data_IF_671725160486
#
_entry.id   IF_671725160486
#
_cell.length_a   1.000
_cell.length_b   1.000
_cell.length_c   1.000
_cell.angle_alpha   90.00
_cell.angle_beta   90.00
_cell.angle_gamma   90.00
#
_symmetry.space_group_name_H-M   'P 1'
#
loop_
_entity.id
_entity.type
_entity.pdbx_description
1 polymer ?
#
# COMPACT_ATOMS: atom_id res chain seq x y z
N UNK A 1 -18.14 -20.30 -8.53
CA UNK A 1 -17.67 -21.20 -9.80
C UNK A 1 -17.36 -22.60 -9.13
N UNK A 2 -17.49 -23.67 -10.23
CA UNK A 2 -16.31 -25.00 -10.66
C UNK A 2 -15.68 -24.28 -10.59
N UNK A 3 -14.75 -25.61 -10.61
CA UNK A 3 -13.63 -25.11 -11.01
C UNK A 3 -13.09 -26.33 -12.73
N UNK A 4 -12.87 -25.34 -13.59
CA UNK A 4 -12.70 -26.06 -14.84
C UNK A 4 -11.46 -26.42 -15.45
N UNK A 5 -10.88 -27.18 -16.62
CA UNK A 5 -10.13 -27.73 -16.75
C UNK A 5 -9.70 -27.58 -17.85
N UNK A 6 -8.88 -26.89 -18.69
CA UNK A 6 -8.13 -26.83 -20.00
C UNK A 6 -6.82 -27.15 -20.67
N UNK A 7 -6.76 -27.52 -21.73
CA UNK A 7 -5.54 -27.81 -22.57
C UNK A 7 -5.01 -26.44 -23.03
N UNK A 8 -4.45 -25.54 -22.77
CA UNK A 8 -4.08 -24.42 -23.16
C UNK A 8 -3.05 -24.45 -24.95
N UNK A 9 -2.20 -26.28 -24.90
CA UNK A 9 -1.76 -25.95 -26.01
C UNK A 9 -2.51 -26.01 -27.51
N UNK A 10 -3.77 -26.23 -27.14
CA UNK A 10 -4.86 -27.03 -28.03
C UNK A 10 -6.18 -25.94 -28.00
N UNK A 11 -6.20 -24.94 -27.16
CA UNK A 11 -7.41 -24.41 -26.72
C UNK A 11 -7.02 -23.32 -26.10
N UNK A 12 -6.47 -22.16 -26.54
CA UNK A 12 -5.84 -21.14 -26.23
C UNK A 12 -6.86 -20.00 -25.31
N UNK A 13 -8.14 -20.17 -25.91
CA UNK A 13 -9.20 -19.35 -25.15
C UNK A 13 -10.19 -20.38 -24.84
N UNK A 14 -9.63 -21.16 -23.81
CA UNK A 14 -10.26 -21.80 -22.64
C UNK A 14 -11.65 -21.90 -23.00
N UNK A 15 -12.35 -22.73 -24.44
CA UNK A 15 -13.28 -22.53 -24.79
C UNK A 15 -14.36 -23.72 -24.40
N UNK A 16 -12.91 -25.23 -24.14
CA UNK A 16 -13.35 -26.50 -24.09
C UNK A 16 -13.36 -26.93 -22.33
N UNK A 17 -13.99 -26.81 -21.95
CA UNK A 17 -13.89 -27.36 -20.45
C UNK A 17 -13.45 -28.61 -20.26
N UNK A 18 -12.72 -29.45 -19.97
CA UNK A 18 -12.28 -31.13 -19.59
C UNK A 18 -13.11 -31.34 -18.23
N UNK A 19 -13.76 -30.73 -17.47
CA UNK A 19 -13.24 -31.01 -16.21
C UNK A 19 -14.09 -32.31 -16.15
N UNK A 20 -15.50 -32.73 -16.76
CA UNK A 20 -16.44 -33.84 -16.39
C UNK A 20 -15.41 -35.22 -17.23
N UNK A 21 -15.11 -34.49 -18.68
CA UNK A 21 -14.21 -35.73 -19.33
C UNK A 21 -12.93 -36.57 -18.32
N UNK A 22 -12.42 -35.53 -17.65
CA UNK A 22 -11.04 -35.92 -17.06
C UNK A 22 -10.94 -35.74 -15.67
N UNK A 23 -11.96 -36.11 -14.80
CA UNK A 23 -12.32 -35.94 -13.24
C UNK A 23 -10.77 -36.01 -12.96
N UNK A 24 -10.49 -37.52 -12.97
CA UNK A 24 -9.19 -37.58 -12.26
C UNK A 24 -7.71 -36.30 -11.95
N UNK A 25 -7.57 -36.14 -13.71
CA UNK A 25 -6.54 -35.07 -13.72
C UNK A 25 -6.95 -33.59 -13.61
N UNK A 26 -8.32 -33.16 -12.67
CA UNK A 26 -8.81 -32.37 -12.49
C UNK A 26 -8.06 -32.29 -11.04
N UNK A 27 -9.16 -33.65 -10.17
CA UNK A 27 -8.18 -34.26 -8.74
C UNK A 27 -6.65 -33.86 -8.66
N UNK A 28 -5.82 -34.35 -9.51
CA UNK A 28 -4.32 -33.84 -9.61
C UNK A 28 -4.20 -32.78 -9.12
N UNK A 29 -4.86 -31.75 -10.24
CA UNK A 29 -4.04 -30.50 -10.51
C UNK A 29 -4.62 -29.91 -9.08
N UNK A 30 -6.20 -30.03 -8.62
CA UNK A 30 -6.54 -29.54 -7.54
C UNK A 30 -5.56 -29.99 -6.21
N UNK A 31 -5.07 -30.72 -6.10
CA UNK A 31 -4.35 -31.62 -4.67
C UNK A 31 -3.14 -30.74 -4.92
N UNK A 32 -2.04 -30.48 -6.29
CA UNK A 32 -1.00 -29.72 -6.61
C UNK A 32 -0.97 -28.51 -6.11
N UNK A 33 -2.35 -27.85 -6.37
CA UNK A 33 -2.67 -25.88 -6.46
C UNK A 33 -2.96 -26.39 -4.52
N UNK A 34 -3.87 -26.50 -4.06
CA UNK A 34 -4.35 -26.47 -2.70
C UNK A 34 -2.66 -26.88 -1.76
N UNK A 35 -1.93 -27.71 -2.20
CA UNK A 35 -0.95 -28.26 -1.08
C UNK A 35 0.13 -27.10 -1.91
N UNK A 36 0.40 -26.65 -2.46
CA UNK A 36 1.29 -25.48 -3.09
C UNK A 36 0.38 -24.15 -2.32
N UNK A 37 -1.00 -24.10 -2.32
CA UNK A 37 -1.35 -22.73 -2.14
C UNK A 37 -1.41 -22.53 -0.02
N UNK A 38 -1.21 -24.05 0.88
CA UNK A 38 -0.99 -24.10 2.05
C UNK A 38 0.16 -23.69 2.18
N UNK A 39 1.28 -24.02 1.71
CA UNK A 39 2.58 -23.89 1.79
C UNK A 39 3.03 -22.51 1.63
N UNK A 40 2.47 -21.90 0.37
CA UNK A 40 2.74 -20.10 0.56
C UNK A 40 2.13 -19.45 1.96
N UNK A 41 0.99 -19.94 2.27
CA UNK A 41 -0.43 -19.32 2.74
C UNK A 41 0.16 -19.81 4.47
N UNK A 42 1.02 -20.53 4.68
CA UNK A 42 1.06 -20.78 6.42
C UNK A 42 2.19 -20.29 7.19
N UNK A 43 2.85 -19.32 5.92
CA UNK A 43 4.60 -19.24 7.10
C UNK A 43 4.29 -17.42 7.53
N UNK A 44 3.20 -17.52 7.69
CA UNK A 44 2.65 -15.68 8.55
C UNK A 44 1.63 -15.82 9.43
N UNK A 45 1.86 -15.33 10.81
CA UNK A 45 0.24 -15.23 11.47
C UNK A 45 -0.50 -14.31 10.58
N UNK A 46 -0.27 -13.51 10.19
CA UNK A 46 -1.68 -13.00 8.95
C UNK A 46 -0.91 -12.88 7.54
N UNK A 47 -1.48 -14.12 7.27
CA UNK A 47 -0.58 -13.94 5.46
C UNK A 47 -0.94 -13.66 4.59
N UNK A 48 -2.19 -13.02 5.03
CA UNK A 48 -2.75 -12.00 3.50
C UNK A 48 -3.27 -10.62 4.13
N UNK A 49 -2.51 -10.06 5.31
CA UNK A 49 -2.44 -8.90 5.55
C UNK A 49 -1.64 -8.27 4.58
N UNK A 50 -2.51 -7.04 4.46
CA UNK A 50 -1.27 -5.85 3.82
C UNK A 50 0.49 -5.88 4.34
N UNK A 51 1.55 -5.99 3.76
CA UNK A 51 2.76 -6.05 4.05
C UNK A 51 2.92 -4.47 4.82
N UNK A 52 3.62 -4.14 5.49
CA UNK A 52 4.15 -3.05 5.91
C UNK A 52 5.72 -2.80 5.48
N UNK A 53 5.68 -1.27 5.12
CA UNK A 53 6.89 -1.20 4.47
C UNK A 53 7.76 -0.50 5.01
N UNK A 54 9.30 -0.73 5.24
CA UNK A 54 9.93 -0.67 6.52
C UNK A 54 10.25 0.61 5.99
N UNK A 55 10.76 1.22 7.04
CA UNK A 55 11.42 2.90 6.71
C UNK A 55 12.16 3.28 7.89
N UNK A 56 13.22 4.28 7.36
CA UNK A 56 14.42 4.40 8.52
C UNK A 56 15.25 3.72 8.86
N UNK A 57 15.77 2.19 7.95
CA UNK A 57 16.44 1.60 8.51
C UNK A 57 18.17 2.00 7.61
N UNK A 58 19.34 1.62 8.22
CA UNK A 58 20.17 1.68 8.05
C UNK A 58 20.53 1.40 6.66
N UNK A 59 20.14 0.21 5.47
CA UNK A 59 19.86 0.23 4.47
C UNK A 59 19.20 1.10 3.70
N UNK A 60 17.97 1.86 4.55
CA UNK A 60 16.99 2.28 3.46
C UNK A 60 16.58 3.89 4.14
N UNK A 61 17.44 4.55 4.25
CA UNK A 61 17.17 5.93 5.08
C UNK A 61 16.15 6.77 4.63
N UNK A 62 15.80 6.71 3.13
CA UNK A 62 14.86 7.51 2.27
C UNK A 62 13.95 6.53 1.89
N UNK A 63 12.73 6.83 2.19
CA UNK A 63 11.79 5.64 1.61
C UNK A 63 10.75 6.67 0.72
N UNK A 64 10.48 5.91 -0.46
CA UNK A 64 8.97 7.01 -1.36
C UNK A 64 7.76 6.00 -1.28
N UNK A 65 7.25 6.64 -0.21
CA UNK A 65 5.32 5.52 -0.12
C UNK A 65 4.46 6.47 -1.29
N UNK A 66 4.31 5.61 -2.28
CA UNK A 66 3.42 6.05 -3.54
C UNK A 66 2.21 5.88 -3.34
N UNK A 67 0.77 6.43 -4.29
CA UNK A 67 -0.41 5.76 -3.22
C UNK A 67 -0.96 4.56 -4.25
N UNK A 68 -0.01 3.42 -4.92
CA UNK A 68 -0.22 2.29 -4.86
C UNK A 68 0.18 1.76 -3.94
N UNK A 69 0.82 2.20 -2.68
CA UNK A 69 1.02 1.26 -1.94
C UNK A 69 -0.18 1.67 -0.57
N UNK A 70 -0.85 2.89 -0.86
CA UNK A 70 -1.83 3.19 -0.08
C UNK A 70 -2.82 2.40 0.59
N UNK A 71 -3.66 2.45 1.78
CA UNK A 71 -4.76 1.21 2.14
C UNK A 71 -5.67 1.73 1.99
N UNK A 72 -6.40 1.56 1.55
CA UNK A 72 -8.14 2.55 1.87
C UNK A 72 -9.11 1.21 2.24
N UNK A 73 -10.38 1.73 2.73
CA UNK A 73 -11.20 1.08 3.59
C UNK A 73 -12.15 0.00 2.52
N UNK A 74 -13.54 0.38 2.27
CA UNK A 74 -14.10 -0.10 0.97
C UNK A 74 -14.38 0.84 -0.03
N UNK A 75 -13.46 1.77 -0.17
CA UNK A 75 -13.48 2.41 -1.52
C UNK A 75 -12.46 1.46 -2.59
N UNK A 76 -13.36 1.96 -4.11
CA UNK A 76 -12.86 1.34 -5.45
C UNK A 76 -11.62 2.01 -5.16
N UNK A 77 -10.42 1.39 -5.58
CA UNK A 77 -9.61 1.86 -6.52
C UNK A 77 -8.67 2.64 -5.23
N UNK A 78 -7.55 3.50 -5.28
CA UNK A 78 -7.36 4.43 -4.33
C UNK A 78 -8.13 4.79 -3.27
N UNK A 79 -9.41 5.16 -3.59
CA UNK A 79 -10.62 6.20 -2.63
C UNK A 79 -9.83 7.84 -2.93
N UNK A 80 -10.20 8.50 -1.63
CA UNK A 80 -10.12 9.71 -1.68
C UNK A 80 -9.16 10.05 -0.39
N UNK A 81 -9.14 8.86 0.59
CA UNK A 81 -8.20 8.75 1.48
C UNK A 81 -7.83 7.68 1.82
N UNK A 82 -6.85 7.47 2.50
CA UNK A 82 -5.71 6.24 2.65
C UNK A 82 -4.66 7.04 3.64
N UNK A 83 -4.45 5.27 3.98
CA UNK A 83 -2.89 5.80 4.69
C UNK A 83 -1.80 4.34 4.35
N UNK A 84 -0.64 4.88 4.07
CA UNK A 84 0.16 3.86 4.46
C UNK A 84 0.77 2.90 6.09
N UNK A 85 0.83 1.85 5.30
CA UNK A 85 1.14 1.08 6.49
C UNK A 85 2.62 1.20 6.36
N UNK A 86 3.05 0.93 7.33
CA UNK A 86 4.76 1.38 7.90
C UNK A 86 5.13 0.46 9.10
N UNK A 87 6.64 0.21 9.55
CA UNK A 87 6.96 -0.26 10.12
C UNK A 87 8.28 1.07 10.03
N UNK A 88 8.50 1.62 11.24
CA UNK A 88 9.62 2.21 11.72
C UNK A 88 11.06 1.18 12.36
N UNK A 89 12.01 1.27 11.48
CA UNK A 89 12.94 0.16 11.99
C UNK A 89 13.74 0.92 13.33
N UNK A 90 14.02 2.47 13.13
CA UNK A 90 14.82 2.67 14.42
C UNK A 90 13.66 4.42 14.81
N UNK A 91 14.22 4.10 16.21
CA UNK A 91 13.44 5.70 16.86
C UNK A 91 14.47 7.08 16.01
N UNK A 92 13.87 7.78 15.76
CA UNK A 92 14.72 8.99 15.42
C UNK A 92 14.00 10.17 14.98
N UNK A 93 15.03 11.35 14.31
CA UNK A 93 14.10 12.58 13.90
C UNK A 93 14.08 11.98 12.56
N UNK A 94 12.96 12.26 11.76
CA UNK A 94 12.51 12.47 10.42
C UNK A 94 11.47 13.53 9.83
N UNK A 95 11.67 13.28 8.52
CA UNK A 95 11.59 14.45 7.78
C UNK A 95 10.70 13.73 6.97
N UNK A 96 9.01 14.37 6.56
CA UNK A 96 8.02 13.60 5.66
C UNK A 96 7.76 14.88 4.78
N UNK A 97 7.88 14.82 3.30
CA UNK A 97 7.62 15.22 2.33
C UNK A 97 6.01 14.98 1.78
N UNK A 98 5.07 15.23 1.72
CA UNK A 98 4.12 15.08 0.96
C UNK A 98 3.74 15.84 -0.57
N UNK A 99 3.80 15.09 -1.25
CA UNK A 99 3.63 15.60 -2.61
C UNK A 99 2.28 15.57 -3.66
N UNK A 100 1.67 16.26 -4.38
CA UNK A 100 0.81 16.07 -4.75
C UNK A 100 1.03 15.57 -6.68
N UNK A 101 0.30 15.74 -7.41
CA UNK A 101 0.82 15.56 -8.73
C UNK A 101 0.82 16.96 -9.21
N UNK A 102 -0.20 18.01 -9.21
CA UNK A 102 -0.53 19.71 -9.38
C UNK A 102 -0.93 20.54 -7.89
N UNK A 103 -0.36 21.72 -7.82
CA UNK A 103 -1.11 22.38 -7.17
C UNK A 103 -2.34 22.24 -6.80
N UNK A 104 -2.53 21.93 -5.50
CA UNK A 104 -4.31 21.96 -5.09
C UNK A 104 -4.84 23.49 -4.37
N UNK A 105 -4.21 24.55 -4.63
CA UNK A 105 -4.48 25.74 -4.19
C UNK A 105 -4.50 25.57 -2.36
N UNK A 106 -4.20 26.72 -1.81
CA UNK A 106 -4.04 26.93 -0.64
C UNK A 106 -4.34 25.78 0.29
N UNK A 107 -3.90 25.19 1.12
CA UNK A 107 -4.41 24.00 2.10
C UNK A 107 -3.97 23.86 3.19
N UNK A 108 -4.92 23.91 4.74
CA UNK A 108 -4.25 23.28 6.01
C UNK A 108 -4.10 21.90 5.81
N UNK A 109 -2.37 21.12 5.79
CA UNK A 109 -2.08 20.22 5.35
C UNK A 109 -1.64 19.42 7.45
N UNK A 110 -2.57 18.45 7.65
CA UNK A 110 -2.01 17.57 8.75
C UNK A 110 -1.88 15.61 8.50
N UNK A 111 -0.29 15.98 8.72
CA UNK A 111 0.49 14.39 8.65
C UNK A 111 -0.15 13.48 10.28
N UNK A 112 -0.26 12.50 10.24
CA UNK A 112 -0.84 11.39 11.38
C UNK A 112 0.61 10.32 10.95
N UNK A 113 1.33 10.16 11.52
CA UNK A 113 2.40 9.27 12.02
C UNK A 113 2.37 8.31 13.01
N UNK A 114 1.79 7.07 13.64
CA UNK A 114 1.34 6.37 14.60
C UNK A 114 1.06 7.64 15.32
N UNK A 115 1.65 7.71 16.82
CA UNK A 115 0.95 8.77 17.58
C UNK A 115 1.37 10.58 17.14
N UNK A 116 2.51 10.13 16.66
CA UNK A 116 3.26 11.50 16.11
C UNK A 116 1.77 12.18 15.30
N UNK A 117 1.50 13.73 15.17
CA UNK A 117 0.67 14.59 14.12
C UNK A 117 1.71 15.69 14.00
N UNK A 118 2.03 16.20 12.49
CA UNK A 118 2.23 17.83 12.54
C UNK A 118 1.63 18.43 11.49
N UNK A 119 1.15 19.75 11.69
CA UNK A 119 0.33 20.49 10.71
C UNK A 119 0.72 21.72 9.90
N UNK A 120 0.65 21.83 8.76
CA UNK A 120 1.58 23.73 7.82
C UNK A 120 0.64 23.61 7.22
N UNK A 121 0.91 24.67 6.67
CA UNK A 121 -0.11 25.05 5.56
C UNK A 121 0.84 25.55 4.06
N UNK A 122 0.19 24.37 3.21
CA UNK A 122 0.34 23.91 1.57
C UNK A 122 -0.02 25.93 0.95
N UNK A 123 1.09 26.46 0.38
CA UNK A 123 0.51 27.26 -0.60
C UNK A 123 -0.39 27.30 -2.20
N UNK A 124 -0.83 28.47 -2.35
CA UNK A 124 -1.60 28.25 -3.71
C UNK A 124 -0.82 27.79 -4.80
N UNK A 125 0.23 27.62 -5.24
CA UNK A 125 0.92 27.12 -6.55
C UNK A 125 1.92 26.32 -5.96
N UNK A 126 2.09 25.51 -4.56
CA UNK A 126 2.66 24.58 -3.89
C UNK A 126 1.90 23.47 -3.91
N UNK A 127 2.66 22.19 -4.41
CA UNK A 127 2.59 20.96 -4.68
C UNK A 127 3.02 20.15 -4.00
N UNK A 128 4.14 20.31 -2.93
CA UNK A 128 4.48 19.69 -1.84
C UNK A 128 4.46 20.52 -0.21
N UNK A 129 4.36 19.89 0.58
CA UNK A 129 4.91 20.21 2.09
C UNK A 129 6.05 19.61 2.80
N UNK A 130 6.79 20.07 3.50
CA UNK A 130 8.01 19.61 4.26
C UNK A 130 7.08 19.29 5.58
N UNK A 131 7.98 18.17 6.54
CA UNK A 131 7.70 18.50 7.54
C UNK A 131 8.71 17.84 8.36
N UNK A 132 9.57 18.84 8.93
CA UNK A 132 10.95 18.27 9.86
C UNK A 132 10.90 17.69 10.84
N UNK A 133 11.37 17.19 11.54
CA UNK A 133 11.85 16.77 12.65
C UNK A 133 10.59 15.85 13.51
N UNK A 134 10.37 15.17 12.97
CA UNK A 134 9.21 14.40 13.25
C UNK A 134 10.15 13.33 14.36
N UNK A 135 9.50 13.24 15.46
CA UNK A 135 10.14 12.18 16.65
C UNK A 135 8.99 10.98 16.51
N UNK A 136 9.65 9.87 15.37
CA UNK A 136 8.98 8.74 15.66
C UNK A 136 10.08 7.49 16.47
N UNK A 137 9.00 6.77 17.24
CA UNK A 137 9.21 5.71 17.88
C UNK A 137 9.43 4.48 16.69
N UNK A 138 10.22 3.68 17.14
CA UNK A 138 10.71 2.15 16.40
C UNK A 138 8.99 1.86 16.31
N UNK A 139 8.47 0.52 15.29
CA UNK A 139 7.56 -0.17 15.21
C UNK A 139 6.30 0.50 13.90
N UNK A 140 5.52 -0.52 14.70
CA UNK A 140 4.53 -0.59 13.51
C UNK A 140 3.51 0.99 13.59
N UNK A 141 3.35 1.26 12.35
CA UNK A 141 2.50 2.92 12.63
C UNK A 141 2.28 3.34 10.89
N UNK A 142 0.63 3.75 11.60
CA UNK A 142 0.15 4.30 9.89
C UNK A 142 0.09 5.24 9.69
N UNK A 143 0.43 5.89 8.63
CA UNK A 143 0.65 7.30 8.04
C UNK A 143 -0.09 7.61 7.50
N UNK A 144 -0.77 8.76 7.86
CA UNK A 144 -2.10 9.27 7.04
C UNK A 144 -2.00 11.09 6.64
N UNK A 145 -2.48 11.83 5.79
CA UNK A 145 -2.26 12.79 5.70
C UNK A 145 -3.79 13.01 5.61
N UNK A 146 -4.31 14.31 6.08
CA UNK A 146 -5.59 14.85 6.50
C UNK A 146 -5.21 16.79 5.56
N UNK A 147 -6.12 16.98 4.58
CA UNK A 147 -6.57 18.71 4.38
C UNK A 147 -7.37 18.95 4.22
N UNK A 148 -7.47 20.45 4.22
CA UNK A 148 -8.67 21.18 4.17
C UNK A 148 -9.63 21.11 3.36
N UNK A 149 -10.46 21.39 3.12
CA UNK A 149 -11.60 21.47 1.61
C UNK A 149 -12.24 20.05 0.99
N UNK A 150 -12.47 19.98 0.28
CA UNK A 150 -12.95 18.90 -0.43
C UNK A 150 -11.87 17.89 -0.73
N UNK A 151 -12.07 16.80 -0.69
CA UNK A 151 -11.13 15.48 -0.71
C UNK A 151 -11.58 14.36 -2.23
N UNK A 152 -10.89 14.50 -2.81
CA UNK A 152 -11.37 14.03 -4.21
C UNK A 152 -10.07 13.07 -4.63
N UNK A 153 -10.48 12.14 -5.91
CA UNK A 153 -8.48 11.45 -6.32
C UNK A 153 -8.07 12.22 -7.12
N UNK A 154 -8.67 13.39 -7.42
CA UNK A 154 -7.63 14.60 -8.13
C UNK A 154 -6.97 14.90 -7.60
N UNK A 155 -6.95 15.61 -6.21
CA UNK A 155 -6.48 15.87 -5.14
C UNK A 155 -5.56 15.50 -3.83
N UNK A 156 -5.38 13.70 -4.15
CA UNK A 156 -4.77 13.35 -3.16
C UNK A 156 -3.73 13.39 -3.23
N UNK A 157 -2.69 13.06 -2.31
CA UNK A 157 -1.39 13.06 -2.34
C UNK A 157 -1.37 11.97 -3.04
N UNK A 158 -0.01 11.81 -4.02
CA UNK A 158 0.43 10.83 -5.26
C UNK A 158 1.52 10.36 -4.17
N UNK A 159 2.77 11.13 -3.24
CA UNK A 159 3.96 10.15 -3.12
C UNK A 159 3.96 11.24 -1.56
N UNK A 160 4.80 10.02 -0.58
CA UNK A 160 5.03 10.69 0.89
C UNK A 160 6.68 10.38 0.76
N UNK A 161 7.61 11.00 0.76
CA UNK A 161 8.64 10.38 0.75
C UNK A 161 9.47 10.73 2.09
N UNK A 162 9.32 9.46 2.88
CA UNK A 162 9.99 10.15 4.14
C UNK A 162 11.72 9.57 4.53
N UNK A 163 12.54 10.65 5.27
CA UNK A 163 13.81 10.24 5.42
C UNK A 163 14.04 10.23 7.02
N UNK A 164 15.15 9.47 7.13
CA UNK A 164 15.65 9.51 8.44
C UNK A 164 16.48 10.67 8.50
N UNK A 165 16.99 11.66 9.20
CA UNK A 165 17.95 12.22 9.71
C UNK A 165 19.02 11.32 10.53
N UNK A 166 20.31 11.28 9.98
CA UNK A 166 21.69 11.24 10.53
C UNK A 166 22.19 11.79 12.03
#
# INVERSE_FOLDING_TARGET
MPFELYRITDDLAEANNLAEQMPEKLAELKAVYRNWYDDVSSTRPDNYAPPRIIVGSEYEMVSDLSIQDWRVGTAQGWGSNGKWLVTVAEAGSYTANVQWADPIGEREVTVHLGERTASGTLGEDESEILFTGLKLSAGNADFRVEYSGEQSRQNTPRFLKISRTP
#
